data_IF_418479004691
#
_entry.id   IF_418479004691
#
_cell.length_a   1.000
_cell.length_b   1.000
_cell.length_c   1.000
_cell.angle_alpha   90.00
_cell.angle_beta   90.00
_cell.angle_gamma   90.00
#
_symmetry.space_group_name_H-M   'P 1'
#
loop_
_entity.id
_entity.type
_entity.pdbx_description
1 polymer ?
#
# COMPACT_ATOMS: atom_id res chain seq x y z
N UNK A 1 -34.34 10.97 4.33
CA UNK A 1 -33.64 10.87 3.39
C UNK A 1 -32.32 10.66 3.39
N UNK A 2 -31.99 9.20 4.30
CA UNK A 2 -30.52 8.88 4.77
C UNK A 2 -30.06 8.03 3.63
N UNK A 3 -30.53 7.03 2.97
CA UNK A 3 -30.04 5.77 2.33
C UNK A 3 -28.98 5.53 1.18
N UNK A 4 -29.67 6.71 0.60
CA UNK A 4 -28.47 7.47 -0.48
C UNK A 4 -27.03 8.03 -0.09
N UNK A 5 -26.74 8.75 0.93
CA UNK A 5 -25.75 9.16 1.59
C UNK A 5 -24.89 7.42 1.80
N UNK A 6 -25.48 7.16 2.50
CA UNK A 6 -24.62 5.49 2.93
C UNK A 6 -24.10 4.63 1.58
N UNK A 7 -24.92 4.89 0.62
CA UNK A 7 -24.93 4.17 -0.52
C UNK A 7 -23.62 4.74 -1.35
N UNK A 8 -24.18 6.08 -1.93
CA UNK A 8 -22.62 6.78 -2.50
C UNK A 8 -21.10 6.78 -1.37
N UNK A 9 -21.44 6.58 -0.21
CA UNK A 9 -20.31 6.65 0.93
C UNK A 9 -19.97 5.24 0.62
N UNK A 10 -20.14 4.57 0.66
CA UNK A 10 -19.93 2.98 0.35
C UNK A 10 -19.04 2.43 -0.91
N UNK A 11 -19.81 3.17 -2.20
CA UNK A 11 -19.19 3.28 -3.02
C UNK A 11 -17.83 4.05 -3.26
N UNK A 12 -17.56 5.41 -2.56
CA UNK A 12 -16.47 6.02 -2.58
C UNK A 12 -15.77 5.04 -1.91
N UNK A 13 -15.65 4.35 -0.70
CA UNK A 13 -14.77 3.92 -0.07
C UNK A 13 -14.26 2.44 -0.89
N UNK A 14 -15.39 2.20 -2.14
CA UNK A 14 -14.32 0.60 -2.53
C UNK A 14 -13.52 1.20 -3.56
N UNK A 15 -14.01 2.70 -4.30
CA UNK A 15 -13.26 3.27 -5.25
C UNK A 15 -12.14 3.73 -4.62
N UNK A 16 -11.92 4.33 -3.78
CA UNK A 16 -10.77 4.65 -2.88
C UNK A 16 -9.70 4.00 -2.38
N UNK A 17 -10.43 2.50 -1.85
CA UNK A 17 -9.75 1.04 -2.09
C UNK A 17 -9.13 0.33 -3.53
N UNK A 18 -10.03 0.52 -4.25
CA UNK A 18 -9.42 0.12 -5.56
C UNK A 18 -8.27 1.14 -6.32
N UNK A 19 -8.67 2.43 -6.03
CA UNK A 19 -7.55 3.46 -6.30
C UNK A 19 -6.31 3.03 -5.65
N UNK A 20 -6.53 2.73 -4.80
CA UNK A 20 -5.40 2.86 -2.88
C UNK A 20 -4.42 1.66 -3.49
N UNK A 21 -4.93 0.12 -4.35
CA UNK A 21 -4.31 -0.36 -4.52
C UNK A 21 -3.70 -0.73 -6.10
N UNK A 22 -4.44 0.17 -7.26
CA UNK A 22 -3.56 0.41 -8.56
C UNK A 22 -2.70 1.62 -8.42
N UNK A 23 -2.87 2.75 -7.43
CA UNK A 23 -1.71 3.36 -7.27
C UNK A 23 -0.28 3.15 -6.79
N UNK A 24 -0.70 1.76 -5.70
CA UNK A 24 0.16 1.18 -4.87
C UNK A 24 0.10 1.61 -3.73
N UNK A 25 -0.56 2.39 -2.98
CA UNK A 25 -0.66 2.98 -1.93
C UNK A 25 -1.10 2.21 -0.65
N UNK A 26 -1.42 1.45 -0.98
CA UNK A 26 -2.06 0.52 -0.52
C UNK A 26 -0.77 -1.02 -0.29
N UNK A 27 0.51 -0.29 -0.45
CA UNK A 27 1.84 -1.48 -0.65
C UNK A 27 2.31 -1.31 1.15
N UNK A 28 2.15 -0.79 1.60
CA UNK A 28 2.65 -0.07 3.22
C UNK A 28 1.40 -1.25 4.39
N UNK A 29 0.35 -1.21 3.90
CA UNK A 29 -0.92 -2.02 4.40
C UNK A 29 0.00 -3.28 4.11
N UNK A 30 -0.19 -3.79 2.78
CA UNK A 30 0.48 -5.01 2.28
C UNK A 30 1.55 -5.56 3.33
N UNK A 31 2.39 -4.89 3.80
CA UNK A 31 3.73 -5.10 3.92
C UNK A 31 3.53 -5.15 5.37
N UNK A 32 2.54 -4.68 6.26
CA UNK A 32 1.98 -4.58 7.52
C UNK A 32 1.57 -6.47 7.92
N UNK A 33 0.40 -6.53 6.87
CA UNK A 33 -0.27 -7.67 6.75
C UNK A 33 0.89 -8.73 6.73
N UNK A 34 1.72 -9.06 6.06
CA UNK A 34 2.99 -9.43 6.06
C UNK A 34 3.96 -9.82 6.67
N UNK A 35 4.34 -8.88 7.37
CA UNK A 35 5.28 -8.80 8.31
C UNK A 35 4.27 -9.32 9.69
N UNK A 36 3.03 -9.32 9.99
CA UNK A 36 2.02 -10.38 10.85
C UNK A 36 1.81 -11.56 10.87
N UNK A 37 1.63 -11.61 9.33
CA UNK A 37 1.64 -13.12 9.02
C UNK A 37 2.96 -14.08 9.06
N UNK A 38 4.39 -13.26 8.84
CA UNK A 38 5.35 -14.09 8.80
C UNK A 38 6.06 -14.33 10.64
N UNK A 39 5.32 -13.78 11.41
CA UNK A 39 5.88 -13.61 13.17
C UNK A 39 6.80 -12.34 13.21
N UNK A 40 7.37 -11.72 12.50
CA UNK A 40 8.58 -11.11 12.85
C UNK A 40 8.39 -10.58 14.31
N UNK A 41 9.31 -10.60 15.21
CA UNK A 41 9.38 -9.98 16.76
C UNK A 41 9.81 -8.61 16.52
N UNK A 42 10.63 -7.95 15.38
CA UNK A 42 11.25 -6.68 15.73
C UNK A 42 9.83 -6.11 15.26
N UNK A 43 9.74 -4.94 15.03
CA UNK A 43 9.25 -3.80 15.11
C UNK A 43 9.09 -3.31 13.48
N UNK A 44 7.98 -3.40 12.93
CA UNK A 44 7.96 -3.09 11.51
C UNK A 44 8.51 -1.79 11.19
N UNK A 45 9.17 -1.51 10.22
CA UNK A 45 9.31 -0.45 9.32
C UNK A 45 8.33 0.60 9.51
N UNK A 46 8.50 1.91 9.60
CA UNK A 46 7.59 3.19 9.61
C UNK A 46 7.52 3.28 7.81
N UNK A 47 5.86 3.51 7.63
CA UNK A 47 6.04 3.99 6.55
C UNK A 47 6.76 5.18 5.61
N UNK A 48 7.04 5.90 5.73
CA UNK A 48 8.29 6.67 5.38
C UNK A 48 9.58 5.86 5.05
N UNK A 49 9.63 4.87 6.35
CA UNK A 49 11.05 4.49 5.90
C UNK A 49 11.20 3.12 4.81
N UNK A 50 9.67 2.41 4.77
CA UNK A 50 9.16 1.08 3.78
C UNK A 50 9.06 1.96 2.72
N UNK A 51 8.79 3.22 2.35
CA UNK A 51 8.67 4.07 1.49
C UNK A 51 9.98 4.61 0.65
N UNK A 52 11.39 4.95 1.27
CA UNK A 52 12.27 5.46 0.70
C UNK A 52 13.12 4.01 0.56
N UNK A 53 13.33 2.81 1.61
CA UNK A 53 13.10 1.28 1.19
C UNK A 53 12.99 1.10 -0.37
N UNK A 54 11.68 1.01 -0.68
CA UNK A 54 11.69 0.75 -1.67
C UNK A 54 11.91 1.25 -2.83
N UNK A 55 11.96 3.00 -2.97
CA UNK A 55 12.47 3.68 -3.50
C UNK A 55 13.87 3.29 -4.00
N UNK A 56 14.52 3.39 -2.67
CA UNK A 56 16.29 2.60 -2.95
C UNK A 56 17.05 1.42 -3.60
N UNK A 57 15.66 0.73 -3.61
CA UNK A 57 15.67 -0.76 -4.12
C UNK A 57 15.66 -0.45 -5.35
N UNK A 58 14.58 0.50 -6.40
CA UNK A 58 14.32 0.53 -7.61
C UNK A 58 15.61 1.41 -7.80
N UNK A 59 16.44 2.69 -7.49
CA UNK A 59 17.27 3.62 -8.06
C UNK A 59 18.43 2.11 -7.93
N UNK A 60 18.87 1.09 -6.21
CA UNK A 60 19.76 0.40 -7.33
C UNK A 60 19.65 -0.57 -8.27
N UNK A 61 18.51 -1.06 -8.40
CA UNK A 61 18.27 -2.26 -9.16
C UNK A 61 17.29 -1.66 -10.05
N UNK A 62 17.99 -1.03 -11.16
CA UNK A 62 17.09 -0.47 -12.25
C UNK A 62 16.52 -1.48 -13.58
N UNK A 63 15.77 -2.39 -12.96
CA UNK A 63 15.46 -3.74 -13.93
C UNK A 63 14.71 -3.47 -15.22
N UNK A 64 16.05 -3.40 -16.10
CA UNK A 64 15.18 -2.51 -17.14
C UNK A 64 16.35 -1.77 -17.81
N UNK A 65 17.47 -1.58 -18.01
CA UNK A 65 18.94 -0.96 -18.34
C UNK A 65 19.10 -1.90 -19.05
N UNK A 66 18.28 -2.64 -20.14
CA UNK A 66 18.90 -3.61 -21.67
C UNK A 66 18.25 -2.67 -22.31
N UNK A 67 19.84 -1.20 -22.36
CA UNK A 67 19.81 -0.57 -23.62
C UNK A 67 21.94 -0.21 -23.17
#
# INVERSE_FOLDING_TARGET
MSSGIALVASGFRGFARYLGGVMGADAYAKYLEHHRAAGHQEAPLTEREFWRDRADRQDSNPQGRCC
#
